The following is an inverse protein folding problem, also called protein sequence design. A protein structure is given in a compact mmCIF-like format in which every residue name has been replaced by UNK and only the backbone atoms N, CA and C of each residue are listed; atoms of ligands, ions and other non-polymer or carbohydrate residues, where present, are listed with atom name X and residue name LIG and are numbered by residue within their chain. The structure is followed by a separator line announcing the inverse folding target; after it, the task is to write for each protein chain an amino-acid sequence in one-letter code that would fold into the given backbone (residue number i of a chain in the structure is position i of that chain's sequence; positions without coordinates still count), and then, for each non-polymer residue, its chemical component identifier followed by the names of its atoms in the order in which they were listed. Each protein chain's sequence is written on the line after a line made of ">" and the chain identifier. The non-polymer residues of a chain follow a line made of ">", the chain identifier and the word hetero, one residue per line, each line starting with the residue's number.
data_IF_755080402439
#
_entry.id   IF_755080402439
#
_cell.length_a   1.000
_cell.length_b   1.000
_cell.length_c   1.000
_cell.angle_alpha   90.00
_cell.angle_beta   90.00
_cell.angle_gamma   90.00
#
_symmetry.space_group_name_H-M   'P 1'
#
loop_
_entity.id
_entity.type
_entity.pdbx_description
1 polymer ?
#
# COMPACT_ATOMS: atom_id res chain seq x y z
N UNK A 1 15.85 -7.18 -11.94
CA UNK A 1 16.30 -6.25 -11.01
C UNK A 1 15.90 -5.97 -9.84
N UNK A 2 14.23 -6.13 -9.74
CA UNK A 2 13.84 -6.17 -8.07
C UNK A 2 14.01 -7.10 -7.08
N UNK A 3 14.46 -8.45 -7.95
CA UNK A 3 14.59 -10.08 -7.60
C UNK A 3 15.78 -9.65 -7.14
N UNK A 4 16.60 -9.38 -7.74
CA UNK A 4 17.98 -9.36 -7.62
C UNK A 4 18.19 -8.20 -5.90
N UNK A 5 17.37 -7.39 -5.56
CA UNK A 5 17.16 -7.11 -4.25
C UNK A 5 17.20 -5.59 -4.48
N UNK A 6 16.77 -5.02 -5.16
CA UNK A 6 16.55 -3.21 -5.46
C UNK A 6 15.42 -2.88 -4.49
N UNK A 7 15.37 -1.92 -3.28
CA UNK A 7 13.96 -1.84 -2.87
C UNK A 7 13.27 -1.33 -3.88
N UNK A 8 11.89 -1.01 -3.67
CA UNK A 8 11.19 -0.01 -4.23
C UNK A 8 10.32 0.14 -3.40
N UNK A 9 9.66 1.63 -3.98
CA UNK A 9 7.94 2.14 -2.73
C UNK A 9 7.16 2.44 -4.10
N UNK A 10 6.14 1.89 -3.96
CA UNK A 10 4.52 1.88 -4.95
C UNK A 10 3.86 3.02 -4.75
N UNK A 11 3.58 3.64 -5.02
CA UNK A 11 2.06 4.82 -3.90
C UNK A 11 1.09 5.12 -5.25
N UNK A 12 0.05 4.68 -4.90
CA UNK A 12 -1.33 5.04 -5.60
C UNK A 12 -1.56 4.81 -6.68
N UNK A 13 -0.80 5.29 -8.16
CA UNK A 13 -1.68 5.21 -9.10
C UNK A 13 -0.31 4.07 -9.65
N UNK A 14 1.00 3.73 -9.11
CA UNK A 14 1.98 2.46 -9.63
C UNK A 14 0.71 1.03 -9.87
N UNK A 15 0.24 1.24 -9.27
CA UNK A 15 -0.80 -0.23 -8.78
C UNK A 15 -1.34 -0.83 -10.51
N UNK A 16 -1.42 0.40 -11.29
CA UNK A 16 -2.33 0.37 -12.63
C UNK A 16 -1.27 0.59 -13.80
N UNK A 17 0.29 0.79 -13.29
CA UNK A 17 1.19 1.34 -14.45
C UNK A 17 1.55 0.16 -15.49
N UNK A 18 1.46 -1.12 -15.02
CA UNK A 18 1.31 -2.06 -15.66
C UNK A 18 0.23 -2.93 -15.80
N UNK A 19 -1.15 -2.91 -16.05
CA UNK A 19 -2.35 -3.63 -15.78
C UNK A 19 -2.25 -5.11 -15.36
N UNK A 20 -2.84 -5.46 -14.80
CA UNK A 20 -2.67 -7.08 -14.37
C UNK A 20 -3.72 -7.72 -16.08
N UNK A 21 -4.49 -7.25 -16.64
CA UNK A 21 -4.86 -7.31 -18.36
C UNK A 21 -3.97 -7.68 -19.12
N UNK A 22 -2.61 -7.21 -18.64
CA UNK A 22 -1.43 -7.20 -19.66
C UNK A 22 -1.10 -8.71 -19.62
N UNK A 23 -0.91 -9.26 -21.24
CA UNK A 23 -0.80 -10.32 -21.94
C UNK A 23 0.53 -11.34 -21.46
N UNK A 24 0.59 -12.30 -20.51
CA UNK A 24 1.67 -13.10 -20.27
C UNK A 24 0.99 -14.36 -19.47
N UNK A 25 2.27 -14.93 -18.89
CA UNK A 25 2.30 -16.32 -18.11
C UNK A 25 2.06 -15.62 -16.50
N UNK A 26 3.26 -14.69 -16.49
CA UNK A 26 3.40 -14.17 -15.35
C UNK A 26 3.39 -12.81 -15.12
N UNK A 27 2.21 -12.32 -14.08
CA UNK A 27 2.14 -11.63 -13.65
C UNK A 27 3.28 -10.11 -12.59
N UNK A 28 4.38 -10.10 -13.50
CA UNK A 28 5.25 -10.07 -12.66
C UNK A 28 5.22 -8.71 -12.16
N UNK A 29 3.98 -7.80 -12.28
CA UNK A 29 3.86 -6.17 -11.84
C UNK A 29 3.02 -6.31 -10.44
N UNK A 30 2.13 -7.15 -10.09
CA UNK A 30 1.38 -7.26 -9.49
C UNK A 30 1.44 -8.25 -8.61
N UNK A 31 2.91 -9.08 -8.94
CA UNK A 31 3.29 -9.92 -8.17
C UNK A 31 4.58 -9.13 -7.45
N UNK A 32 5.24 -8.04 -7.72
CA UNK A 32 6.44 -7.61 -7.25
C UNK A 32 5.70 -6.20 -6.03
N UNK A 33 4.15 -5.62 -6.78
CA UNK A 33 3.53 -5.01 -5.44
C UNK A 33 3.18 -5.61 -4.55
N UNK A 34 2.72 -6.81 -4.82
CA UNK A 34 1.97 -7.85 -3.46
C UNK A 34 0.76 -7.61 -3.68
N UNK A 35 0.16 -7.03 -4.34
CA UNK A 35 -1.51 -6.86 -4.76
C UNK A 35 -1.77 -6.77 -5.84
N UNK A 36 -2.70 -7.32 -6.23
CA UNK A 36 -3.85 -6.69 -7.50
C UNK A 36 -4.91 -5.81 -7.54
N UNK A 37 -4.69 -4.78 -8.11
CA UNK A 37 -6.01 -3.75 -7.61
C UNK A 37 -6.71 -3.52 -9.45
N UNK A 38 -7.93 -3.93 -9.97
CA UNK A 38 -8.50 -3.82 -11.04
C UNK A 38 -9.46 -2.61 -11.29
N UNK A 39 -9.21 -1.41 -10.29
CA UNK A 39 -9.92 -0.32 -10.26
C UNK A 39 -9.84 0.22 -8.71
N UNK A 40 -10.45 1.54 -9.14
CA UNK A 40 -10.22 1.88 -7.29
C UNK A 40 -12.08 2.51 -7.59
N UNK A 41 -12.73 2.95 -6.39
CA UNK A 41 -14.05 3.89 -6.07
C UNK A 41 -13.84 4.73 -6.50
N UNK A 42 -15.26 5.43 -6.26
CA UNK A 42 -15.38 7.11 -6.06
C UNK A 42 -14.76 7.26 -4.89
N UNK A 43 -14.08 9.08 -5.44
CA UNK A 43 -13.76 10.29 -4.17
C UNK A 43 -15.06 10.15 -2.69
N UNK A 44 -13.89 9.64 -1.92
CA UNK A 44 -14.54 9.63 -0.69
C UNK A 44 -13.64 9.91 0.57
N UNK A 45 -13.91 10.44 1.85
CA UNK A 45 -12.91 9.81 2.49
C UNK A 45 -12.50 8.36 3.29
N UNK A 46 -11.60 8.15 3.60
CA UNK A 46 -10.99 7.15 3.70
C UNK A 46 -10.88 6.79 5.18
N UNK A 47 -11.01 5.72 6.01
CA UNK A 47 -11.27 5.19 7.00
C UNK A 47 -9.85 4.02 7.25
N UNK A 48 -8.70 4.90 7.16
CA UNK A 48 -7.50 3.77 7.12
C UNK A 48 -7.57 3.28 8.89
N UNK A 49 -7.50 1.84 9.22
CA UNK A 49 -7.32 1.06 10.54
C UNK A 49 -6.44 0.29 10.50
N UNK A 50 -5.52 0.60 11.17
CA UNK A 50 -3.98 0.26 11.62
C UNK A 50 -4.43 -1.38 11.60
N UNK A 51 -3.54 -1.99 11.63
CA UNK A 51 -4.22 -4.04 11.50
C UNK A 51 -2.46 -4.75 12.10
N UNK A 52 -1.56 -3.80 11.92
CA UNK A 52 0.05 -4.70 12.66
C UNK A 52 0.54 -3.42 13.40
N UNK A 53 0.50 -2.80 14.22
CA UNK A 53 0.71 -1.69 15.06
C UNK A 53 2.04 -1.62 15.45
N UNK A 54 2.53 -3.15 15.72
CA UNK A 54 4.04 -3.21 16.15
C UNK A 54 4.98 -3.19 14.46
N UNK A 55 4.15 -3.65 13.74
CA UNK A 55 5.10 -3.12 12.56
C UNK A 55 5.81 -1.80 12.49
N UNK A 56 7.28 -2.12 12.04
CA UNK A 56 8.55 -0.84 11.90
C UNK A 56 7.92 0.31 11.67
N UNK A 57 7.30 0.10 10.21
CA UNK A 57 6.57 1.35 9.28
C UNK A 57 5.50 1.62 9.54
N UNK A 58 4.79 1.01 10.73
CA UNK A 58 3.23 1.49 11.16
C UNK A 58 3.76 2.27 12.56
N UNK A 59 5.18 2.80 13.16
CA UNK A 59 5.70 3.12 14.21
C UNK A 59 5.04 4.70 14.32
N UNK A 60 3.72 5.27 15.23
CA UNK A 60 3.29 6.20 15.02
C UNK A 60 2.17 6.57 14.61
N UNK A 61 1.73 5.81 13.72
CA UNK A 61 0.63 5.85 13.08
C UNK A 61 -0.18 5.47 14.12
N UNK A 62 -1.29 5.84 13.79
CA UNK A 62 -3.04 5.76 15.06
C UNK A 62 -3.83 4.59 14.98
N UNK A 63 -4.38 4.17 15.72
CA UNK A 63 -5.58 3.15 15.62
C UNK A 63 -5.90 3.23 14.57
N UNK A 64 -6.59 4.43 14.41
CA UNK A 64 -7.29 5.05 12.91
C UNK A 64 -6.93 5.99 12.66
N UNK A 65 -6.68 6.52 11.29
CA UNK A 65 -7.03 7.63 10.72
C UNK A 65 -7.62 7.73 9.18
N UNK A 66 -8.24 9.17 9.48
CA UNK A 66 -9.64 9.06 8.40
C UNK A 66 -8.82 10.46 7.49
N UNK A 67 -8.68 9.98 5.96
CA UNK A 67 -8.02 10.68 4.91
C UNK A 67 -9.25 11.81 5.06
N UNK A 68 -8.68 12.82 4.88
CA UNK A 68 -9.99 13.95 3.81
C UNK A 68 -10.74 13.98 2.81
N UNK A 69 -9.57 13.48 1.99
CA UNK A 69 -10.57 12.97 0.42
C UNK A 69 -9.70 11.43 -0.27
N UNK A 70 -9.75 11.27 -0.94
CA UNK A 70 -9.32 10.13 -1.62
C UNK A 70 -10.21 8.98 -2.35
N UNK A 71 -9.53 7.77 -2.64
CA UNK A 71 -10.22 6.70 -3.72
C UNK A 71 -9.74 5.53 -3.02
N UNK A 72 -10.88 4.99 -3.01
CA UNK A 72 -10.84 3.60 -2.02
C UNK A 72 -10.19 2.47 -3.54
N UNK A 73 -8.97 2.11 -3.54
CA UNK A 73 -8.39 0.88 -4.52
C UNK A 73 -9.01 -0.34 -4.29
N UNK A 74 -9.94 -1.30 -5.11
CA UNK A 74 -10.30 -2.40 -4.73
C UNK A 74 -9.25 -3.58 -4.97
N UNK A 75 -8.99 -4.40 -3.96
CA UNK A 75 -7.34 -5.01 -3.59
C UNK A 75 -8.67 -6.53 -4.03
N UNK A 76 -8.18 -6.89 -5.15
CA UNK A 76 -9.05 -8.21 -5.91
C UNK A 76 -8.37 -9.57 -5.23
N UNK A 77 -6.82 -9.22 -5.10
CA UNK A 77 -5.34 -10.71 -4.54
C UNK A 77 -4.78 -9.68 -3.59
N UNK A 78 -4.15 -9.77 -2.58
CA UNK A 78 -3.14 -10.05 -1.71
C UNK A 78 -2.37 -11.07 -1.89
N UNK A 79 -0.98 -10.87 -2.53
CA UNK A 79 -0.25 -12.07 -2.66
C UNK A 79 0.28 -12.29 -1.05
N UNK A 80 0.59 -14.06 -1.18
CA UNK A 80 1.33 -14.54 0.08
C UNK A 80 2.70 -14.24 0.39
N UNK A 81 3.02 -13.23 -0.41
CA UNK A 81 4.81 -13.20 -0.44
C UNK A 81 4.37 -11.49 0.73
N UNK A 82 3.09 -10.69 0.90
CA UNK A 82 3.16 -9.28 1.08
C UNK A 82 2.34 -9.59 2.51
N UNK A 83 2.40 -8.84 3.17
CA UNK A 83 2.10 -8.73 4.41
C UNK A 83 1.58 -7.03 4.65
N UNK A 84 0.22 -7.23 5.12
CA UNK A 84 -1.22 -6.14 5.04
C UNK A 84 -0.88 -5.16 6.27
N UNK A 85 -0.40 -4.23 6.38
CA UNK A 85 -0.39 -3.18 7.88
C UNK A 85 -1.56 -2.19 8.19
N UNK A 86 -2.25 -1.96 6.95
CA UNK A 86 -3.36 -1.46 7.17
C UNK A 86 -4.71 -1.50 6.07
N UNK A 87 -5.53 -1.64 6.61
CA UNK A 87 -7.19 -1.68 5.84
C UNK A 87 -7.81 -0.45 6.01
N UNK A 88 -8.34 0.05 4.44
CA UNK A 88 -9.20 1.51 3.81
C UNK A 88 -10.51 0.90 3.76
N UNK A 89 -11.67 1.98 4.57
CA UNK A 89 -12.89 1.51 4.47
C UNK A 89 -13.50 2.90 3.86
N UNK A 90 -14.63 3.19 3.33
CA UNK A 90 -15.19 4.18 3.18
C UNK A 90 -16.81 4.20 4.13
N UNK A 91 -17.17 3.00 4.37
CA UNK A 91 -18.48 2.51 4.71
C UNK A 91 -18.29 1.80 6.44
N UNK A 92 -17.38 2.77 6.84
CA UNK A 92 -17.32 2.57 8.67
C UNK A 92 -17.13 0.73 9.11
N UNK A 93 -16.31 0.13 7.96
CA UNK A 93 -15.62 -0.94 7.90
C UNK A 93 -16.17 -2.02 7.94
N UNK A 94 -17.41 -2.00 7.22
CA UNK A 94 -18.62 -3.35 6.43
C UNK A 94 -18.14 -3.70 5.11
N UNK A 95 -16.78 -2.76 4.25
CA UNK A 95 -16.14 -3.15 3.41
C UNK A 95 -14.79 -2.88 3.86
N UNK A 96 -13.46 -3.35 3.68
CA UNK A 96 -12.59 -2.80 3.51
C UNK A 96 -11.73 -3.58 2.75
N UNK A 97 -11.02 -3.13 2.26
CA UNK A 97 -9.23 -3.13 1.33
C UNK A 97 -7.94 -3.14 1.79
N UNK A 98 -7.22 -3.32 1.31
CA UNK A 98 -5.54 -3.56 1.78
C UNK A 98 -5.12 -2.02 1.20
N UNK A 99 -4.77 -1.04 1.92
CA UNK A 99 -4.73 0.02 1.25
C UNK A 99 -2.97 0.16 1.59
N UNK A 100 -2.35 -1.01 2.56
CA UNK A 100 -0.92 0.02 3.19
C UNK A 100 -0.37 -1.99 3.39
N UNK A 101 0.80 -1.86 2.39
CA UNK A 101 1.31 -2.97 3.10
C UNK A 101 2.70 -3.42 2.49
N UNK A 102 3.37 -4.01 2.88
CA UNK A 102 4.86 -4.54 2.92
C UNK A 102 4.78 -6.10 2.14
N UNK A 103 6.03 -6.53 0.76
CA UNK A 103 6.07 -7.07 0.16
C UNK A 103 7.51 -7.85 0.11
N UNK A 104 7.48 -8.99 -0.21
CA UNK A 104 8.86 -9.68 -0.27
C UNK A 104 9.04 -9.91 -1.84
N UNK A 105 10.31 -9.30 -2.91
CA UNK A 105 9.65 -9.87 -4.11
C UNK A 105 11.05 -10.37 -4.48
N UNK A 106 11.37 -11.59 -4.58
CA UNK A 106 12.67 -12.34 -4.85
C UNK A 106 13.58 -11.97 -3.09
N UNK A 107 14.62 -11.09 -3.63
CA UNK A 107 15.68 -10.45 -2.37
C UNK A 107 15.23 -9.06 -2.50
N UNK A 108 14.37 -8.36 -3.18
CA UNK A 108 13.73 -6.89 -2.61
C UNK A 108 12.55 -6.95 -2.18
N UNK A 109 12.41 -5.74 -0.88
CA UNK A 109 11.72 -5.38 -0.14
C UNK A 109 11.25 -4.23 -0.88
N UNK A 110 9.65 -4.26 -1.41
CA UNK A 110 8.44 -3.75 -1.46
C UNK A 110 7.72 -2.53 -0.38
N UNK A 111 7.67 -1.72 -0.17
CA UNK A 111 6.83 -1.32 0.63
C UNK A 111 4.98 -0.34 -0.45
N UNK A 112 4.13 -0.87 -0.12
CA UNK A 112 2.88 0.14 -0.96
C UNK A 112 2.25 0.40 -0.26
N UNK A 113 1.41 1.62 -1.04
CA UNK A 113 -0.03 2.22 -0.56
C UNK A 113 -0.72 2.96 -1.45
N UNK A 114 -1.70 2.42 -1.49
CA UNK A 114 -3.02 2.72 -2.86
C UNK A 114 -3.38 4.62 -2.27
N UNK A 115 -2.83 5.00 -1.06
CA UNK A 115 -3.14 6.24 -0.82
C UNK A 115 -2.38 7.11 -1.31
N UNK A 116 -2.67 8.54 -1.95
CA UNK A 116 -2.10 9.50 -2.10
C UNK A 116 -2.33 10.37 -3.53
N UNK A 117 -3.88 10.05 -3.50
CA UNK A 117 -4.35 11.02 -4.97
C UNK A 117 -3.85 12.53 -4.38
N UNK A 118 -4.36 12.98 -3.32
CA UNK A 118 -4.82 14.39 -3.11
C UNK A 118 -4.02 14.73 -2.32
N UNK A 119 -3.17 16.52 -2.37
CA UNK A 119 -1.88 16.85 -1.71
C UNK A 119 -2.62 16.69 -0.43
N UNK A 120 -4.01 17.39 0.15
CA UNK A 120 -4.25 17.16 1.87
C UNK A 120 -4.02 15.53 2.18
N UNK A 121 -3.95 14.50 1.68
CA UNK A 121 -3.46 13.31 2.25
C UNK A 121 -2.54 13.21 2.11
N UNK A 122 -1.48 13.32 0.93
CA UNK A 122 -0.31 13.27 1.06
C UNK A 122 0.58 14.48 2.07
N UNK A 123 0.16 15.90 2.87
CA UNK A 123 0.33 16.33 3.73
C UNK A 123 0.40 15.95 4.91
N UNK A 124 -0.88 15.20 5.38
CA UNK A 124 -0.84 14.74 6.77
C UNK A 124 0.62 14.20 7.27
N UNK A 125 0.57 14.35 8.55
CA UNK A 125 1.44 13.59 9.52
C UNK A 125 1.95 12.33 9.12
N UNK A 126 0.51 11.62 9.40
CA UNK A 126 0.37 9.66 9.37
C UNK A 126 0.98 9.59 7.95
N UNK A 127 0.51 10.11 6.66
CA UNK A 127 0.80 9.76 5.51
C UNK A 127 2.73 9.57 5.03
N UNK A 128 3.08 10.97 5.71
CA UNK A 128 4.24 11.62 5.40
C UNK A 128 5.61 10.65 6.35
N UNK A 129 4.63 10.23 7.72
CA UNK A 129 5.23 9.47 8.39
C UNK A 129 5.74 7.73 7.92
N UNK A 130 4.44 7.18 7.78
CA UNK A 130 4.50 6.06 6.91
C UNK A 130 5.20 6.36 5.99
N UNK A 131 5.11 6.64 4.99
CA UNK A 131 5.56 6.61 3.72
C UNK A 131 7.00 6.70 4.10
N UNK A 132 7.73 7.66 4.87
CA UNK A 132 9.14 7.95 5.56
C UNK A 132 9.59 6.18 5.73
N UNK A 133 8.86 5.88 6.95
CA UNK A 133 9.20 4.55 7.61
C UNK A 133 8.86 3.76 5.90
N UNK A 134 8.16 3.58 5.71
CA UNK A 134 8.24 2.54 4.61
C UNK A 134 9.47 2.64 3.65
N UNK A 135 9.84 3.48 3.36
CA UNK A 135 10.93 3.83 2.52
C UNK A 135 12.09 3.48 3.40
N UNK A 136 12.51 3.54 4.67
CA UNK A 136 13.50 3.33 5.58
C UNK A 136 13.38 1.82 5.97
N UNK A 137 11.85 1.13 6.13
CA UNK A 137 11.77 -0.50 6.35
C UNK A 137 12.49 -0.90 4.88
N UNK A 138 12.28 -0.50 3.55
CA UNK A 138 12.62 -1.10 2.69
C UNK A 138 14.12 -0.96 2.28
N UNK A 139 14.78 -0.42 2.63
CA UNK A 139 16.03 -0.25 2.73
C UNK A 139 16.88 -0.27 4.08
N UNK A 140 16.37 -1.32 4.93
CA UNK A 140 16.93 -1.91 5.96
C UNK A 140 17.47 -1.05 6.41
N UNK A 141 16.49 0.08 6.85
CA UNK A 141 17.28 1.13 8.03
C UNK A 141 16.63 1.33 9.27
N UNK A 142 15.47 0.73 8.71
CA UNK A 142 14.62 -0.05 10.50
C UNK A 142 14.02 -1.23 10.31
N UNK A 143 14.16 -2.01 11.63
CA UNK A 143 13.56 -3.15 11.58
C UNK A 143 12.04 -3.53 12.14
#
# INVERSE_FOLDING_TARGET
>A
MHDSGKPAVAIHCSMHSYHWKIPGKTKHWPAMLGVTSPRHGRHAPITVTNVKPEHPVMKGFPKQWVTPKGELYHIDKTWPSATVLAKGSIDKGKSSHDCVWVNQYGKGKVFGTTLGHHNETMQAKEYLNMVSNGILWATDRIK
#
